data_IF_072826565488
#
_entry.id   IF_072826565488
#
_cell.length_a   1.000
_cell.length_b   1.000
_cell.length_c   1.000
_cell.angle_alpha   90.00
_cell.angle_beta   90.00
_cell.angle_gamma   90.00
#
_symmetry.space_group_name_H-M   'P 1'
#
loop_
_entity.id
_entity.type
_entity.pdbx_description
1 polymer ?
#
# COMPACT_ATOMS: atom_id res chain seq x y z
N UNK A 1 8.31 -32.79 2.35
CA UNK A 1 8.26 -31.34 3.33
C UNK A 1 6.97 -30.41 2.70
N UNK A 2 6.24 -30.05 2.77
CA UNK A 2 5.11 -29.58 2.10
C UNK A 2 5.76 -28.05 1.96
N UNK A 3 6.15 -27.88 0.72
CA UNK A 3 6.60 -26.30 0.36
C UNK A 3 5.38 -25.32 -0.12
N UNK A 4 4.24 -26.44 -0.17
CA UNK A 4 2.55 -25.33 0.18
C UNK A 4 1.97 -24.53 0.94
N UNK A 5 2.14 -25.37 2.70
CA UNK A 5 1.73 -24.55 3.32
C UNK A 5 2.33 -23.01 3.91
N UNK A 6 3.90 -22.70 3.92
CA UNK A 6 5.15 -21.53 3.89
C UNK A 6 4.47 -20.49 2.71
N UNK A 7 3.77 -21.05 2.15
CA UNK A 7 3.27 -20.23 0.56
C UNK A 7 2.20 -20.01 0.87
N UNK A 8 0.72 -20.61 1.28
CA UNK A 8 -0.49 -19.65 1.84
C UNK A 8 0.13 -18.78 3.05
N UNK A 9 0.65 -19.54 4.08
CA UNK A 9 0.75 -18.34 5.03
C UNK A 9 1.15 -17.07 5.06
N UNK A 10 2.68 -16.89 3.70
CA UNK A 10 3.18 -15.60 3.50
C UNK A 10 1.79 -14.94 2.50
N UNK A 11 0.98 -16.06 1.39
CA UNK A 11 0.27 -14.74 0.92
C UNK A 11 -1.11 -14.49 1.61
N UNK A 12 -1.55 -14.92 3.09
CA UNK A 12 -2.60 -14.55 3.98
C UNK A 12 -1.46 -13.50 4.91
N UNK A 13 -0.69 -13.66 5.18
CA UNK A 13 0.19 -12.50 5.66
C UNK A 13 -0.22 -10.88 5.06
N UNK A 14 0.72 -11.11 3.36
CA UNK A 14 0.46 -10.32 2.65
C UNK A 14 -1.40 -9.58 2.04
N UNK A 15 -2.51 -10.40 2.55
CA UNK A 15 -3.72 -10.01 3.07
C UNK A 15 -3.82 -8.90 3.95
N UNK A 16 -3.49 -9.33 5.12
CA UNK A 16 -3.16 -9.22 6.22
C UNK A 16 -2.28 -6.97 5.99
N UNK A 17 -1.19 -7.67 5.53
CA UNK A 17 -0.84 -5.82 5.17
C UNK A 17 -1.03 -5.49 4.27
N UNK A 18 -1.83 -5.83 3.53
CA UNK A 18 -2.56 -4.45 2.50
C UNK A 18 -3.48 -4.60 2.90
N UNK A 19 -4.55 -4.94 3.93
CA UNK A 19 -5.72 -4.06 4.91
C UNK A 19 -4.98 -3.67 5.78
N UNK A 20 -4.34 -3.46 6.60
CA UNK A 20 -3.62 -2.73 7.52
C UNK A 20 -2.66 -1.23 7.12
N UNK A 21 -2.42 -1.60 5.40
CA UNK A 21 -1.55 -0.38 4.62
C UNK A 21 -2.68 0.44 4.71
N UNK A 22 -3.90 0.30 4.10
CA UNK A 22 -5.08 0.33 3.23
C UNK A 22 -6.10 1.30 4.31
N UNK A 23 -5.86 0.77 5.64
CA UNK A 23 -6.70 1.74 6.69
C UNK A 23 -5.96 2.75 7.42
N UNK A 24 -4.35 2.20 7.18
CA UNK A 24 -3.57 3.89 7.74
C UNK A 24 -3.27 4.39 6.64
N UNK A 25 -3.14 4.41 5.48
CA UNK A 25 -2.75 5.59 4.54
C UNK A 25 -3.97 6.33 3.78
N UNK A 26 -4.91 6.70 4.56
CA UNK A 26 -6.06 7.68 4.48
C UNK A 26 -5.25 9.02 4.31
N UNK A 27 -5.48 9.93 3.57
CA UNK A 27 -5.51 11.33 3.07
C UNK A 27 -4.88 12.40 4.16
N UNK A 28 -4.46 11.96 5.40
CA UNK A 28 -4.05 13.17 6.19
C UNK A 28 -2.35 12.53 6.82
N UNK A 29 -1.62 13.55 7.05
CA UNK A 29 0.05 12.73 7.46
C UNK A 29 -0.66 12.37 8.91
N UNK A 30 0.21 11.53 8.83
CA UNK A 30 0.30 10.67 10.37
C UNK A 30 0.51 11.48 11.48
N UNK A 31 -0.16 11.69 12.14
CA UNK A 31 -0.01 12.70 13.17
C UNK A 31 0.90 11.29 15.15
N UNK A 32 0.09 10.84 14.44
CA UNK A 32 0.30 9.72 16.09
C UNK A 32 0.87 8.47 15.17
N UNK A 33 2.08 8.39 16.46
CA UNK A 33 3.53 7.57 16.65
C UNK A 33 3.42 6.32 15.95
N UNK A 34 1.62 5.48 16.47
CA UNK A 34 1.35 4.22 16.27
C UNK A 34 1.27 4.00 14.73
N UNK A 35 0.15 4.93 14.18
CA UNK A 35 0.21 5.12 12.86
C UNK A 35 1.23 4.89 11.61
N UNK A 36 2.04 5.76 12.58
CA UNK A 36 3.46 6.28 11.45
C UNK A 36 4.08 5.10 11.38
N UNK A 37 4.18 4.36 12.41
CA UNK A 37 4.90 2.98 12.57
C UNK A 37 4.36 1.75 11.55
N UNK A 38 3.43 1.56 11.79
CA UNK A 38 2.14 0.93 11.09
C UNK A 38 2.19 0.92 9.86
N UNK A 39 2.63 2.21 9.04
CA UNK A 39 2.50 2.61 7.79
C UNK A 39 3.88 2.23 7.06
N UNK A 40 4.95 2.23 7.99
CA UNK A 40 6.42 2.16 7.20
C UNK A 40 6.78 0.83 7.36
N UNK A 41 6.31 -0.55 8.33
CA UNK A 41 5.99 -1.83 8.35
C UNK A 41 5.46 -2.31 7.74
N UNK A 42 4.23 -1.78 7.27
CA UNK A 42 3.31 -2.30 5.95
C UNK A 42 4.18 -2.02 4.82
N UNK A 43 4.29 -0.67 4.52
CA UNK A 43 5.38 -0.02 3.52
C UNK A 43 6.12 -1.58 3.35
N UNK A 44 7.22 -1.47 3.91
CA UNK A 44 8.53 -2.68 3.97
C UNK A 44 8.09 -3.63 3.37
N UNK A 45 6.84 -4.54 3.87
CA UNK A 45 6.53 -5.49 3.54
C UNK A 45 5.59 -5.61 2.17
N UNK A 46 4.97 -4.36 1.73
CA UNK A 46 4.53 -4.74 0.75
C UNK A 46 5.69 -4.22 0.31
N UNK A 47 6.92 -3.54 -0.21
CA UNK A 47 7.91 -3.37 -1.03
C UNK A 47 9.13 -5.01 -1.10
N UNK A 48 9.16 -5.27 0.20
CA UNK A 48 9.24 -6.75 -0.09
C UNK A 48 8.67 -7.84 -1.17
N UNK A 49 7.46 -7.76 -1.10
CA UNK A 49 6.35 -7.91 -2.04
C UNK A 49 6.98 -8.35 -3.08
N UNK A 50 7.05 -6.55 -3.43
CA UNK A 50 6.95 -6.37 -4.91
C UNK A 50 8.47 -6.59 -5.39
N UNK A 51 9.42 -6.94 -4.72
CA UNK A 51 10.33 -7.38 -4.99
C UNK A 51 10.46 -8.45 -5.17
N UNK A 52 10.32 -9.64 -4.44
CA UNK A 52 9.41 -11.17 -4.95
C UNK A 52 8.84 -10.97 -6.07
N UNK A 53 7.53 -10.61 -6.76
CA UNK A 53 7.41 -10.15 -7.70
C UNK A 53 8.37 -10.11 -8.90
N UNK A 54 9.35 -8.95 -8.78
CA UNK A 54 10.31 -8.94 -9.59
C UNK A 54 11.34 -9.74 -10.15
N UNK A 55 11.48 -10.54 -9.19
CA UNK A 55 12.55 -11.82 -8.50
C UNK A 55 11.68 -12.89 -9.86
N UNK A 56 10.38 -12.81 -9.97
CA UNK A 56 9.08 -13.94 -10.68
C UNK A 56 9.43 -13.52 -11.98
N UNK A 57 10.02 -12.23 -12.42
CA UNK A 57 10.09 -11.68 -13.78
C UNK A 57 8.24 -11.14 -14.16
N UNK A 58 7.76 -11.06 -13.14
CA UNK A 58 6.21 -10.16 -12.67
C UNK A 58 6.48 -9.23 -12.84
N UNK A 59 6.67 -8.42 -13.98
CA UNK A 59 6.93 -6.59 -14.09
C UNK A 59 5.53 -5.74 -13.92
N UNK A 60 4.47 -5.99 -14.13
CA UNK A 60 3.31 -5.05 -14.19
C UNK A 60 2.90 -5.56 -12.80
N UNK A 61 2.39 -6.71 -12.36
CA UNK A 61 2.47 -6.73 -10.77
C UNK A 61 3.55 -5.29 -9.73
N UNK A 62 4.74 -5.91 -10.22
CA UNK A 62 5.82 -5.23 -9.17
C UNK A 62 5.50 -3.72 -9.39
N UNK A 63 5.16 -3.30 -10.76
CA UNK A 63 5.05 -1.58 -10.93
C UNK A 63 3.64 -1.34 -10.15
N UNK A 64 2.41 -1.89 -10.08
CA UNK A 64 1.33 -1.42 -9.42
C UNK A 64 2.25 -1.74 -7.67
N UNK A 65 2.47 -3.07 -7.03
CA UNK A 65 2.57 -2.95 -6.02
C UNK A 65 3.94 -1.98 -5.12
N UNK A 66 4.70 -1.66 -5.96
CA UNK A 66 5.70 -0.37 -5.52
C UNK A 66 4.79 0.66 -5.49
N UNK A 67 4.05 1.41 -6.85
CA UNK A 67 2.93 2.45 -6.58
C UNK A 67 2.44 2.40 -5.41
N UNK A 68 1.62 1.29 -5.43
CA UNK A 68 0.78 1.88 -3.93
C UNK A 68 1.90 1.69 -2.38
N UNK A 69 3.01 1.47 -2.36
CA UNK A 69 3.66 1.20 -1.37
C UNK A 69 3.97 2.84 -1.55
N UNK A 70 4.33 3.55 -2.49
CA UNK A 70 5.20 4.88 -2.35
C UNK A 70 4.09 5.91 -2.34
N UNK A 71 2.72 6.01 -2.80
CA UNK A 71 1.82 6.43 -3.05
C UNK A 71 1.79 7.52 -1.71
N UNK A 72 1.46 6.93 -0.36
CA UNK A 72 1.13 7.71 0.65
C UNK A 72 2.17 8.82 1.26
N UNK A 73 3.93 8.55 0.84
CA UNK A 73 4.87 8.66 0.63
C UNK A 73 5.13 9.71 -0.12
N UNK A 74 4.36 9.74 -1.19
CA UNK A 74 4.42 10.68 -2.44
C UNK A 74 3.77 11.98 -2.01
N UNK A 75 2.54 11.58 -1.39
CA UNK A 75 1.93 12.68 -1.25
C UNK A 75 1.77 13.10 0.56
N UNK A 76 2.41 12.96 1.39
CA UNK A 76 2.61 13.05 2.70
C UNK A 76 4.02 14.31 2.16
N UNK A 77 4.91 13.96 1.37
CA UNK A 77 5.94 14.77 0.52
C UNK A 77 5.46 16.06 0.12
N UNK A 78 4.15 15.49 -1.44
CA UNK A 78 3.88 16.99 -2.18
C UNK A 78 2.76 17.75 -0.80
N UNK A 79 2.31 17.77 -0.14
CA UNK A 79 1.92 18.42 1.34
C UNK A 79 2.47 19.00 1.63
N UNK A 80 4.21 18.58 2.17
CA UNK A 80 5.07 18.86 3.04
C UNK A 80 5.59 20.35 2.25
N UNK A 81 5.80 19.92 0.66
CA UNK A 81 6.42 20.70 0.32
C UNK A 81 6.03 22.50 -0.46
N UNK A 82 3.91 21.62 -0.46
CA UNK A 82 2.60 23.24 -0.91
C UNK A 82 2.78 23.78 -0.17
N UNK A 83 2.69 23.14 1.09
CA UNK A 83 2.19 23.72 2.79
C UNK A 83 2.97 24.49 3.35
N UNK A 84 4.39 23.82 3.58
CA UNK A 84 4.96 24.30 4.24
C UNK A 84 5.35 23.70 5.88
N UNK A 85 3.70 23.10 5.85
CA UNK A 85 3.96 22.44 7.77
C UNK A 85 3.16 21.29 7.61
N UNK A 86 3.36 20.20 8.32
CA UNK A 86 2.97 19.08 8.82
C UNK A 86 1.33 19.28 9.53
N UNK A 87 0.66 20.43 9.92
CA UNK A 87 -0.05 20.60 10.58
C UNK A 87 -1.05 21.44 9.62
N UNK A 88 -1.99 20.76 8.64
CA UNK A 88 -2.72 21.80 7.67
C UNK A 88 -4.03 22.85 8.18
N UNK A 89 -4.24 23.67 8.33
CA UNK A 89 -5.10 24.68 8.83
C UNK A 89 -6.02 24.64 7.50
N UNK A 90 -6.76 23.34 7.41
CA UNK A 90 -7.99 22.62 6.83
C UNK A 90 -8.95 23.93 6.63
N UNK A 91 -9.40 25.24 7.40
CA UNK A 91 -9.86 26.46 7.02
C UNK A 91 -9.35 27.30 5.61
N UNK A 92 -8.34 27.63 6.07
CA UNK A 92 -7.47 28.61 4.92
C UNK A 92 -7.16 27.49 3.30
N UNK A 93 -6.90 26.60 3.32
CA UNK A 93 -6.72 25.92 2.27
C UNK A 93 -7.90 24.63 1.29
N UNK A 94 -9.04 24.52 1.84
CA UNK A 94 -10.35 23.77 1.83
C UNK A 94 -10.17 23.58 -0.06
N UNK A 95 -10.31 24.63 -0.58
CA UNK A 95 -10.69 24.27 -1.95
C UNK A 95 -9.40 23.57 -2.42
N UNK A 96 -8.20 23.97 -2.27
CA UNK A 96 -6.69 23.65 -3.51
C UNK A 96 -6.55 22.40 -2.49
N UNK A 97 -7.16 21.76 -1.08
CA UNK A 97 -6.43 20.67 -0.42
C UNK A 97 -7.48 19.19 -0.87
N UNK A 98 -8.98 19.84 -1.27
CA UNK A 98 -10.02 18.79 -1.81
C UNK A 98 -9.76 18.11 -2.89
N UNK A 99 -8.81 18.67 -3.77
CA UNK A 99 -8.52 18.12 -4.96
C UNK A 99 -7.87 17.06 -4.92
N UNK A 100 -6.18 17.34 -4.37
CA UNK A 100 -5.35 16.66 -3.85
C UNK A 100 -5.78 15.15 -3.36
N UNK A 101 -6.41 15.24 -2.14
CA UNK A 101 -7.05 14.41 -1.48
C UNK A 101 -8.11 13.42 -2.40
N UNK A 102 -8.64 13.65 -3.34
CA UNK A 102 -9.32 12.80 -4.02
C UNK A 102 -8.89 12.23 -5.32
N UNK A 103 -7.74 13.21 -5.68
CA UNK A 103 -6.73 12.10 -6.80
C UNK A 103 -5.78 11.18 -6.07
N UNK A 104 -5.19 11.57 -4.49
CA UNK A 104 -4.82 10.63 -3.76
C UNK A 104 -5.66 9.11 -3.67
N UNK A 105 -7.04 9.17 -3.24
CA UNK A 105 -7.72 8.58 -2.69
C UNK A 105 -8.17 7.48 -3.85
N UNK A 106 -8.43 8.07 -5.18
CA UNK A 106 -8.42 7.09 -6.62
C UNK A 106 -7.54 6.52 -6.88
N UNK A 107 -6.47 7.30 -7.07
CA UNK A 107 -5.22 6.23 -7.11
C UNK A 107 -5.13 5.13 -5.84
N UNK A 108 -5.15 5.51 -5.05
CA UNK A 108 -5.08 4.21 -3.64
C UNK A 108 -5.95 3.32 -3.66
N UNK A 109 -7.23 3.60 -4.13
CA UNK A 109 -8.08 2.78 -4.39
C UNK A 109 -8.02 1.86 -5.62
N UNK A 110 -7.57 2.15 -6.55
CA UNK A 110 -7.70 1.53 -7.95
C UNK A 110 -6.17 0.79 -7.54
N UNK A 111 -4.79 1.13 -7.36
CA UNK A 111 -3.80 0.58 -7.20
C UNK A 111 -4.18 -0.54 -5.83
N UNK A 112 -4.87 -0.35 -4.82
CA UNK A 112 -4.93 -1.21 -3.72
C UNK A 112 -6.02 -2.75 -4.32
N UNK A 113 -7.27 -2.48 -5.51
CA UNK A 113 -7.55 -3.05 -6.10
C UNK A 113 -6.96 -3.93 -6.56
N UNK A 114 -5.78 -3.56 -7.38
CA UNK A 114 -5.08 -4.18 -8.45
C UNK A 114 -3.97 -5.07 -7.28
N UNK A 115 -3.55 -4.72 -6.26
CA UNK A 115 -2.87 -5.27 -5.22
C UNK A 115 -3.43 -6.35 -4.75
N UNK A 116 -4.68 -6.54 -4.20
CA UNK A 116 -5.25 -7.15 -3.30
C UNK A 116 -5.61 -8.28 -4.82
N UNK A 117 -5.53 -8.46 -6.25
CA UNK A 117 -5.92 -9.27 -6.67
C UNK A 117 -5.17 -10.17 -7.60
N UNK A 118 -3.68 -9.68 -7.57
CA UNK A 118 -2.90 -10.10 -7.51
C UNK A 118 -2.09 -11.06 -6.18
N UNK A 119 -2.36 -10.43 -4.87
CA UNK A 119 -2.30 -11.82 -3.85
C UNK A 119 -3.55 -12.45 -3.89
N UNK A 120 -4.60 -12.26 -4.36
CA UNK A 120 -5.45 -12.96 -4.70
C UNK A 120 -5.24 -14.45 -5.15
N UNK A 121 -5.09 -14.00 -6.39
CA UNK A 121 -4.47 -14.88 -7.50
C UNK A 121 -3.92 -15.59 -7.50
N UNK A 122 -2.50 -15.43 -6.53
CA UNK A 122 -1.46 -15.93 -5.70
C UNK A 122 -1.42 -17.13 -4.49
N UNK A 123 -2.98 -16.01 -4.31
CA UNK A 123 -3.63 -17.72 -2.85
C UNK A 123 -3.95 -18.32 -3.32
N UNK A 124 -4.76 -18.15 -4.34
CA UNK A 124 -5.81 -19.08 -5.24
C UNK A 124 -4.39 -20.67 -5.64
N UNK A 125 -3.51 -19.50 -6.50
CA UNK A 125 -2.42 -21.03 -6.81
C UNK A 125 -1.69 -21.42 -5.95
N UNK A 126 -1.56 -21.37 -4.92
CA UNK A 126 -1.32 -21.86 -3.63
C UNK A 126 -1.79 -22.98 -2.90
N UNK A 127 -3.26 -22.35 -3.15
CA UNK A 127 -4.28 -23.68 -2.72
C UNK A 127 -4.40 -24.66 -3.54
N UNK A 128 -4.48 -24.06 -4.73
CA UNK A 128 -4.81 -25.27 -5.87
C UNK A 128 -3.64 -26.17 -5.82
N UNK A 129 -2.18 -25.90 -5.94
CA UNK A 129 -1.25 -26.24 -6.17
C UNK A 129 -0.60 -27.43 -4.62
N UNK A 130 -1.72 -27.60 -3.54
CA UNK A 130 -1.14 -27.47 -2.03
C UNK A 130 -1.67 -29.53 -2.29
N UNK A 131 -2.82 -29.74 -3.50
CA UNK A 131 -3.22 -31.17 -4.07
C UNK A 131 -2.19 -31.41 -5.12
#
# INVERSE_FOLDING_TARGET
>A
MDYGYPRIVYNCLRVVALYLFTVNAYASLPTDITRLLILLITTAFILYSGYRLHKSNRYFPTMFTWSLAALPWAFFLEMRLLYGSFTIDMVKYVDKYSYSIAVYNSFRYVLTIFVCYVILKDLYHSIKNIN
#
